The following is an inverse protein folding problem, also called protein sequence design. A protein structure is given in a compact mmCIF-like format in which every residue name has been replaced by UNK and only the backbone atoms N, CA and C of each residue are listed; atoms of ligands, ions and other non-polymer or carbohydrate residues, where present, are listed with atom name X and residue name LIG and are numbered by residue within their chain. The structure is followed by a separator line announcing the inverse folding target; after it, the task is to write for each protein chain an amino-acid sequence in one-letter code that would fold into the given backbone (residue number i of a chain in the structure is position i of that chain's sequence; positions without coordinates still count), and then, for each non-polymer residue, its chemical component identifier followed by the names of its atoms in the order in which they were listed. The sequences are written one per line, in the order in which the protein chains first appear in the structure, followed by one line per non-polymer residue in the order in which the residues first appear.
data_IF_637310149704
#
_entry.id   IF_637310149704
#
_cell.length_a   1.000
_cell.length_b   1.000
_cell.length_c   1.000
_cell.angle_alpha   90.00
_cell.angle_beta   90.00
_cell.angle_gamma   90.00
#
_symmetry.space_group_name_H-M   'P 1'
#
loop_
_entity.id
_entity.type
_entity.pdbx_description
1 polymer ?
#
# COMPACT_ATOMS: atom_id res chain seq x y z
N UNK A 1 -3.56 4.96 -14.44
CA UNK A 1 -2.17 3.84 -14.26
C UNK A 1 -1.94 3.98 -12.82
N UNK A 2 -2.45 3.22 -12.17
CA UNK A 2 -1.90 2.72 -10.75
C UNK A 2 -0.56 2.98 -10.43
N UNK A 3 0.30 2.08 -11.64
CA UNK A 3 2.04 2.14 -11.83
C UNK A 3 2.04 2.55 -12.87
N UNK A 4 3.55 3.02 -13.06
CA UNK A 4 4.00 3.11 -14.26
C UNK A 4 5.51 2.17 -14.67
N UNK A 5 6.14 2.83 -16.03
CA UNK A 5 6.97 1.72 -16.17
C UNK A 5 8.25 2.10 -15.97
N UNK A 6 8.69 1.89 -15.19
CA UNK A 6 10.48 1.89 -14.51
C UNK A 6 11.24 3.12 -15.65
N UNK A 7 12.07 3.87 -14.75
CA UNK A 7 12.97 4.85 -15.90
C UNK A 7 14.44 3.39 -16.67
N UNK A 8 14.58 3.44 -17.92
CA UNK A 8 15.19 2.46 -18.33
C UNK A 8 16.86 3.13 -18.38
N UNK A 9 18.06 2.45 -16.95
CA UNK A 9 18.95 2.86 -16.90
C UNK A 9 19.46 4.24 -16.27
N UNK A 10 20.97 4.20 -16.05
CA UNK A 10 21.24 5.42 -15.17
C UNK A 10 21.95 5.34 -13.62
N UNK A 11 22.53 5.86 -13.28
CA UNK A 11 22.97 6.41 -11.86
C UNK A 11 21.43 6.50 -10.81
N UNK A 12 20.31 7.12 -11.89
CA UNK A 12 19.03 6.97 -11.01
C UNK A 12 18.12 5.38 -11.31
N UNK A 13 18.99 4.95 -11.59
CA UNK A 13 18.18 3.91 -11.18
C UNK A 13 18.21 2.54 -10.55
N UNK A 14 19.05 3.21 -9.65
CA UNK A 14 19.73 3.17 -7.63
C UNK A 14 18.62 3.51 -7.22
N UNK A 15 17.21 2.39 -6.63
CA UNK A 15 16.57 2.94 -5.60
C UNK A 15 16.77 3.87 -4.56
N UNK A 16 17.78 3.92 -4.05
CA UNK A 16 18.51 4.66 -2.86
C UNK A 16 18.82 6.24 -3.25
N UNK A 17 18.39 6.31 -4.61
CA UNK A 17 18.52 8.01 -4.98
C UNK A 17 17.09 8.68 -5.07
N UNK A 18 15.97 7.46 -5.11
CA UNK A 18 14.60 8.54 -4.94
C UNK A 18 13.72 8.84 -4.00
N UNK A 19 13.51 10.00 -3.88
CA UNK A 19 12.26 10.62 -2.56
C UNK A 19 11.34 9.21 -2.74
N UNK A 20 10.42 9.02 -1.55
CA UNK A 20 9.59 7.95 -1.54
C UNK A 20 9.01 8.73 -0.48
N UNK A 21 7.48 8.01 -0.34
CA UNK A 21 7.15 8.89 1.15
C UNK A 21 7.39 8.03 2.41
N UNK A 22 7.36 6.66 2.14
CA UNK A 22 8.70 5.91 3.26
C UNK A 22 9.96 6.70 3.85
N UNK A 23 10.62 7.30 2.72
CA UNK A 23 11.76 8.46 3.01
C UNK A 23 11.55 9.39 3.44
N UNK A 24 10.41 9.92 2.57
CA UNK A 24 10.23 11.50 3.17
C UNK A 24 9.61 11.58 4.07
N UNK A 25 8.89 10.50 5.02
CA UNK A 25 8.97 10.51 6.37
C UNK A 25 9.33 10.02 7.13
N UNK A 26 10.14 9.42 6.97
CA UNK A 26 11.36 8.95 8.03
C UNK A 26 12.44 9.94 7.94
N UNK A 27 12.53 11.17 6.92
CA UNK A 27 13.66 12.29 7.45
C UNK A 27 12.74 13.41 7.69
N UNK A 28 11.87 13.29 7.68
CA UNK A 28 10.90 14.45 8.39
C UNK A 28 10.62 13.79 10.09
N UNK A 29 10.74 13.47 10.26
CA UNK A 29 10.61 12.59 11.39
C UNK A 29 12.13 12.44 12.03
N UNK A 30 12.90 11.91 12.02
CA UNK A 30 14.20 11.79 12.11
C UNK A 30 15.35 12.12 11.14
N UNK A 31 16.04 13.05 10.92
CA UNK A 31 17.00 13.11 9.89
C UNK A 31 18.39 11.97 10.28
N UNK A 32 18.31 12.07 11.62
CA UNK A 32 19.68 10.93 12.25
C UNK A 32 19.11 9.81 11.90
N UNK A 33 17.93 9.12 11.96
CA UNK A 33 17.48 7.73 11.67
C UNK A 33 18.06 7.68 9.77
N UNK A 34 17.21 8.51 8.91
CA UNK A 34 17.29 8.71 7.82
C UNK A 34 18.26 8.52 7.19
N UNK A 35 19.62 9.10 7.74
CA UNK A 35 21.10 9.22 7.96
C UNK A 35 21.30 7.30 8.10
N UNK A 36 21.28 6.97 9.01
CA UNK A 36 22.08 6.01 9.77
C UNK A 36 20.83 4.74 8.56
N UNK A 37 20.18 5.19 8.93
CA UNK A 37 19.48 3.64 8.25
C UNK A 37 19.51 3.75 6.40
N UNK A 38 19.04 4.65 6.03
CA UNK A 38 19.18 5.16 4.24
C UNK A 38 20.34 4.75 4.04
N UNK A 39 21.07 5.94 4.32
CA UNK A 39 22.82 6.17 3.55
C UNK A 39 23.75 5.61 4.11
N UNK A 40 24.05 5.04 5.56
CA UNK A 40 24.73 3.74 6.01
C UNK A 40 24.81 3.04 5.94
N UNK A 41 22.76 2.61 5.95
CA UNK A 41 22.35 1.07 5.88
C UNK A 41 22.33 0.53 6.99
N UNK A 42 22.68 1.07 8.49
CA UNK A 42 22.50 0.66 9.74
C UNK A 42 20.97 0.41 9.52
N UNK A 43 20.85 -1.37 10.09
CA UNK A 43 19.71 -1.89 10.54
C UNK A 43 18.73 -1.27 11.65
N UNK A 44 17.70 -1.92 12.13
CA UNK A 44 17.22 -1.27 13.34
C UNK A 44 16.56 -2.75 14.09
N UNK A 45 16.77 -3.01 15.43
CA UNK A 45 15.86 -4.60 15.56
C UNK A 45 14.61 -4.20 14.81
N UNK A 46 13.84 -5.21 14.29
CA UNK A 46 12.50 -5.71 13.55
C UNK A 46 11.68 -5.90 14.75
N UNK A 47 10.71 -5.44 14.60
CA UNK A 47 9.48 -5.28 15.48
C UNK A 47 8.68 -6.36 14.73
N UNK A 48 7.16 -6.80 15.83
CA UNK A 48 6.36 -7.69 15.06
C UNK A 48 5.64 -7.17 14.71
N UNK A 49 4.58 -5.89 14.95
CA UNK A 49 3.91 -4.79 14.34
C UNK A 49 4.74 -4.50 13.07
N UNK A 50 5.93 -4.48 12.73
CA UNK A 50 6.54 -4.09 11.47
C UNK A 50 6.31 -5.25 10.55
N UNK A 51 6.71 -6.66 11.12
CA UNK A 51 6.32 -7.47 9.92
C UNK A 51 4.92 -7.79 10.00
N UNK A 52 3.93 -7.80 10.57
CA UNK A 52 2.95 -7.89 10.86
C UNK A 52 2.22 -7.28 9.64
N UNK A 53 2.13 -5.87 10.05
CA UNK A 53 2.12 -4.97 8.75
C UNK A 53 1.91 -5.38 7.61
N UNK A 54 3.08 -5.62 7.10
CA UNK A 54 2.96 -6.39 5.55
C UNK A 54 2.21 -7.25 5.07
N UNK A 55 2.27 -8.52 6.42
CA UNK A 55 1.58 -9.54 6.05
C UNK A 55 0.27 -9.49 5.97
N UNK A 56 -0.08 -9.03 7.15
CA UNK A 56 -1.98 -8.33 7.47
C UNK A 56 -2.08 -7.61 5.92
N UNK A 57 -1.38 -7.01 5.20
CA UNK A 57 -2.12 -5.84 4.02
C UNK A 57 -2.02 -6.97 2.69
N UNK A 58 -1.03 -7.86 2.88
CA UNK A 58 -0.91 -8.78 1.09
C UNK A 58 -1.94 -10.10 2.05
N UNK A 59 -2.33 -10.44 2.78
CA UNK A 59 -3.36 -11.31 3.58
C UNK A 59 -4.87 -10.37 3.13
N UNK A 60 -4.81 -8.92 3.38
CA UNK A 60 -6.22 -8.59 2.86
C UNK A 60 -6.57 -8.27 1.47
N UNK A 61 -5.42 -7.81 0.56
CA UNK A 61 -5.18 -7.81 -0.64
C UNK A 61 -5.74 -9.07 -1.73
N UNK A 62 -4.86 -10.33 -0.91
CA UNK A 62 -5.45 -11.68 -1.42
C UNK A 62 -7.12 -12.28 -1.58
N UNK A 63 -7.93 -11.62 -0.18
CA UNK A 63 -9.17 -11.59 -0.31
C UNK A 63 -9.71 -11.00 -1.10
N UNK A 64 -9.19 -9.78 -1.21
CA UNK A 64 -10.15 -8.44 -2.51
C UNK A 64 -9.78 -9.63 -3.74
N UNK A 65 -8.83 -9.84 -4.36
CA UNK A 65 -8.79 -10.54 -5.14
C UNK A 65 -9.13 -11.41 -5.47
N UNK A 66 -10.32 -12.41 -4.85
CA UNK A 66 -11.44 -13.51 -5.20
C UNK A 66 -12.36 -12.84 -5.52
N UNK A 67 -12.99 -13.70 -5.87
CA UNK A 67 -14.83 -14.24 -6.37
C UNK A 67 -15.60 -14.53 -5.99
N UNK A 68 -16.68 -13.67 -5.29
CA UNK A 68 -17.61 -14.41 -4.43
C UNK A 68 -18.46 -15.38 -5.60
N UNK A 69 -18.85 -16.52 -5.29
CA UNK A 69 -19.90 -17.04 -6.06
C UNK A 69 -20.94 -17.91 -5.51
N UNK A 70 -22.15 -17.37 -6.14
CA UNK A 70 -23.92 -17.88 -5.24
C UNK A 70 -24.58 -16.94 -4.36
N UNK A 71 -24.03 -15.51 -4.40
CA UNK A 71 -24.26 -14.98 -3.40
C UNK A 71 -25.26 -13.63 -3.54
N UNK A 72 -26.10 -13.93 -2.54
CA UNK A 72 -27.65 -13.16 -3.03
C UNK A 72 -28.01 -12.17 -1.76
N UNK A 73 -27.11 -11.82 -0.89
CA UNK A 73 -27.25 -10.62 0.41
C UNK A 73 -25.69 -10.21 0.27
N UNK A 74 -26.09 -9.05 1.23
CA UNK A 74 -24.50 -8.51 1.72
C UNK A 74 -24.53 -9.42 2.86
N UNK A 75 -25.12 -9.85 3.81
CA UNK A 75 -24.37 -10.75 4.62
C UNK A 75 -24.07 -12.27 4.62
N UNK A 76 -24.41 -12.99 3.19
CA UNK A 76 -24.15 -13.73 2.52
C UNK A 76 -22.56 -13.52 1.89
N UNK A 77 -22.09 -12.21 1.99
CA UNK A 77 -21.45 -11.82 1.07
C UNK A 77 -20.33 -11.74 2.45
N UNK A 78 -20.76 -11.17 3.02
CA UNK A 78 -19.87 -11.19 5.11
C UNK A 78 -19.34 -12.25 5.44
N UNK A 79 -20.07 -12.86 5.21
CA UNK A 79 -20.01 -14.42 5.88
C UNK A 79 -18.48 -15.24 4.77
N UNK A 80 -19.20 -14.79 3.79
CA UNK A 80 -18.21 -15.56 2.50
C UNK A 80 -16.53 -15.22 3.09
N UNK A 81 -16.60 -13.47 3.22
CA UNK A 81 -15.75 -13.00 3.00
C UNK A 81 -14.88 -12.89 4.66
N UNK A 82 -15.48 -12.91 5.49
CA UNK A 82 -15.20 -13.46 6.84
C UNK A 82 -14.86 -14.21 7.05
N UNK A 83 -15.44 -15.89 6.60
CA UNK A 83 -14.55 -17.38 6.55
C UNK A 83 -13.20 -16.99 6.05
N UNK A 84 -12.82 -16.50 5.04
CA UNK A 84 -12.01 -16.32 4.00
C UNK A 84 -10.91 -15.32 5.01
N UNK A 85 -10.90 -14.61 6.04
CA UNK A 85 -10.11 -13.82 7.02
C UNK A 85 -9.49 -15.00 7.70
N UNK A 86 -10.47 -15.82 8.37
CA UNK A 86 -9.67 -16.85 8.83
C UNK A 86 -8.69 -17.68 8.20
N UNK A 87 -8.75 -18.44 7.47
CA UNK A 87 -7.40 -19.03 6.82
C UNK A 87 -6.84 -18.04 6.39
N UNK A 88 -6.68 -16.87 5.97
CA UNK A 88 -5.64 -15.75 5.01
C UNK A 88 -5.01 -15.48 6.66
N UNK A 89 -5.65 -14.90 7.79
CA UNK A 89 -4.84 -15.33 9.00
C UNK A 89 -4.24 -16.34 9.35
N UNK A 90 -4.10 -17.50 9.07
CA UNK A 90 -3.47 -18.57 9.29
C UNK A 90 -2.20 -18.42 8.71
N UNK A 91 -2.43 -18.17 7.45
CA UNK A 91 -1.49 -18.20 6.56
C UNK A 91 -0.65 -16.82 7.00
N UNK A 92 -1.35 -15.94 7.49
CA UNK A 92 -0.48 -14.40 7.48
C UNK A 92 0.24 -14.90 8.95
N UNK A 93 -0.19 -15.26 9.91
CA UNK A 93 0.20 -15.77 11.14
C UNK A 93 2.40 -16.84 10.47
N UNK A 94 2.05 -17.95 9.52
CA UNK A 94 2.67 -18.56 9.40
C UNK A 94 4.25 -17.82 8.54
N UNK A 95 3.48 -17.00 7.38
CA UNK A 95 4.15 -16.09 7.30
C UNK A 95 4.96 -15.21 7.92
N UNK A 96 4.38 -14.28 8.60
CA UNK A 96 5.04 -13.43 9.82
C UNK A 96 6.01 -14.22 10.93
N UNK A 97 5.71 -15.15 11.06
CA UNK A 97 6.67 -16.19 11.71
C UNK A 97 8.19 -16.72 11.23
N UNK A 98 7.65 -16.97 10.03
CA UNK A 98 9.28 -17.43 9.03
C UNK A 98 9.52 -16.17 8.95
N UNK A 99 9.06 -15.06 8.53
CA UNK A 99 10.08 -13.64 8.49
C UNK A 99 10.56 -13.06 10.28
N UNK A 100 9.94 -13.48 11.55
CA UNK A 100 10.22 -12.98 12.25
C UNK A 100 11.76 -13.89 12.49
N UNK A 101 11.47 -15.33 12.52
CA UNK A 101 12.67 -16.34 12.88
C UNK A 101 13.93 -16.22 11.64
N UNK A 102 13.88 -15.64 10.75
CA UNK A 102 14.61 -15.34 9.51
C UNK A 102 15.39 -14.03 9.78
N UNK A 103 14.64 -12.94 10.80
CA UNK A 103 15.52 -11.76 11.02
C UNK A 103 16.37 -11.64 11.62
N UNK A 104 17.55 -11.34 11.28
CA UNK A 104 19.05 -11.59 12.02
C UNK A 104 19.42 -10.47 12.92
N UNK A 105 18.45 -9.51 13.26
CA UNK A 105 18.13 -8.82 14.68
C UNK A 105 16.66 -8.06 14.72
N UNK A 106 16.13 -8.72 16.08
CA UNK A 106 14.71 -8.83 16.63
C UNK A 106 15.32 -7.96 18.08
N UNK A 107 13.87 -7.34 18.14
CA UNK A 107 13.26 -6.78 19.64
C UNK A 107 13.24 -7.67 20.85
N UNK A 108 14.36 -7.25 21.69
CA UNK A 108 14.47 -8.40 22.58
C UNK A 108 13.27 -8.44 23.77
N UNK A 109 12.18 -7.38 23.71
CA UNK A 109 11.52 -6.79 24.40
C UNK A 109 10.07 -7.48 23.98
N UNK A 110 10.25 -8.39 22.39
CA UNK A 110 8.53 -8.89 21.87
C UNK A 110 9.30 -10.43 21.81
N UNK A 111 8.03 -11.49 21.83
CA UNK A 111 7.87 -12.74 21.64
C UNK A 111 6.79 -12.71 20.65
N UNK A 112 7.17 -14.12 19.74
CA UNK A 112 6.10 -14.55 19.04
C UNK A 112 5.21 -14.93 19.53
N UNK A 113 4.91 -15.52 20.47
CA UNK A 113 4.08 -16.60 21.13
C UNK A 113 2.98 -15.75 21.55
N UNK A 114 2.93 -14.30 22.13
CA UNK A 114 2.17 -13.42 21.98
C UNK A 114 1.22 -12.63 20.61
N UNK A 115 1.59 -13.68 19.36
CA UNK A 115 0.92 -12.92 18.18
C UNK A 115 -0.54 -13.83 18.37
N UNK A 116 -1.46 -13.55 18.45
CA UNK A 116 -2.76 -14.05 17.90
C UNK A 116 -3.34 -14.51 16.61
N UNK A 117 -3.41 -15.73 15.97
CA UNK A 117 -4.50 -15.42 14.87
C UNK A 117 -5.84 -14.84 15.10
N UNK A 118 -6.35 -15.28 15.85
CA UNK A 118 -7.44 -14.33 16.47
C UNK A 118 -7.23 -13.37 15.92
N UNK A 119 -7.13 -12.36 16.78
CA UNK A 119 -6.55 -10.39 16.45
C UNK A 119 -5.84 -10.45 14.89
N UNK A 120 -5.25 -11.44 14.12
CA UNK A 120 -5.01 -11.12 12.84
C UNK A 120 -6.17 -11.31 11.84
N UNK A 121 -6.84 -12.61 12.38
CA UNK A 121 -8.32 -12.53 11.46
C UNK A 121 -9.45 -10.84 11.93
N UNK A 122 -9.67 -11.09 12.74
CA UNK A 122 -9.73 -9.66 13.49
C UNK A 122 -9.54 -8.31 12.89
N UNK A 123 -8.42 -8.36 12.63
CA UNK A 123 -7.64 -7.07 11.62
C UNK A 123 -7.97 -7.04 10.55
N UNK A 124 -7.78 -8.73 9.73
CA UNK A 124 -8.37 -8.54 8.40
C UNK A 124 -10.03 -8.04 8.30
N UNK A 125 -10.54 -8.90 8.89
CA UNK A 125 -12.31 -8.86 9.23
C UNK A 125 -12.56 -6.83 9.03
N UNK A 126 -11.62 -6.14 9.77
CA UNK A 126 -11.97 -4.80 9.72
C UNK A 126 -11.89 -4.47 8.52
N UNK A 127 -10.61 -4.92 8.25
CA UNK A 127 -10.38 -3.96 6.30
C UNK A 127 -11.18 -4.75 5.40
N UNK A 128 -12.06 -6.03 5.65
CA UNK A 128 -12.97 -6.11 4.50
C UNK A 128 -14.17 -5.61 5.22
N UNK A 129 -14.70 -5.07 6.47
CA UNK A 129 -15.87 -4.07 6.64
C UNK A 129 -15.62 -2.85 6.05
N UNK A 130 -14.63 -1.88 5.73
CA UNK A 130 -14.20 -0.83 5.42
C UNK A 130 -14.49 -0.97 3.16
N UNK A 131 -14.19 -2.47 2.78
CA UNK A 131 -14.27 -2.47 1.48
C UNK A 131 -15.51 -3.05 1.49
N UNK A 132 -16.49 -3.99 2.27
CA UNK A 132 -17.90 -3.59 2.21
C UNK A 132 -19.07 -2.79 1.86
N UNK A 133 -18.58 -1.72 2.95
CA UNK A 133 -19.00 -0.08 2.66
C UNK A 133 -19.02 0.02 1.02
N UNK A 134 -17.89 -0.27 0.04
CA UNK A 134 -18.18 0.34 -1.25
C UNK A 134 -18.78 -0.38 -1.98
N UNK A 135 -18.71 -2.01 -1.52
CA UNK A 135 -19.43 -3.24 -2.59
C UNK A 135 -20.60 -2.31 -2.60
N UNK A 136 -21.54 -2.14 -0.95
CA UNK A 136 -23.10 -1.66 -0.69
C UNK A 136 -23.17 -0.67 -1.99
N UNK A 137 -21.87 0.43 -1.48
CA UNK A 137 -22.66 1.58 -2.15
C UNK A 137 -22.44 1.37 -3.67
N UNK A 138 -21.53 0.53 -4.16
CA UNK A 138 -21.96 -0.19 -5.42
C UNK A 138 -23.06 -0.34 -6.07
N UNK A 139 -23.55 -2.06 -5.35
CA UNK A 139 -24.93 -2.13 -5.42
C UNK A 139 -25.87 -1.14 -5.30
N UNK A 140 -25.57 -0.42 -4.60
CA UNK A 140 -27.05 0.80 -4.20
C UNK A 140 -27.44 1.86 -5.08
N UNK A 141 -25.80 1.82 -5.75
CA UNK A 141 -25.66 3.03 -6.97
C UNK A 141 -26.20 2.31 -8.23
N UNK A 142 -26.59 1.01 -8.40
CA UNK A 142 -26.99 0.17 -9.53
C UNK A 142 -25.64 -0.62 -10.64
N UNK A 143 -24.37 -0.63 -9.83
CA UNK A 143 -23.37 -0.97 -10.44
C UNK A 143 -22.27 0.05 -11.10
N UNK A 144 -22.47 1.22 -10.71
CA UNK A 144 -21.84 2.53 -10.72
C UNK A 144 -21.86 3.20 -12.14
N UNK A 145 -21.10 3.67 -12.62
CA UNK A 145 -20.62 4.56 -14.07
C UNK A 145 -20.41 3.51 -15.02
N UNK A 146 -19.56 2.49 -14.30
CA UNK A 146 -18.88 1.79 -15.43
C UNK A 146 -19.87 0.15 -15.71
N UNK A 147 -20.51 -0.19 -14.75
CA UNK A 147 -21.62 -1.19 -14.81
C UNK A 147 -21.38 -2.65 -16.58
N UNK A 148 -21.99 -0.80 -17.59
CA UNK A 148 -22.01 -1.61 -19.08
C UNK A 148 -20.62 -1.82 -19.32
N UNK A 149 -19.32 -1.03 -19.22
CA UNK A 149 -18.41 -1.34 -19.84
C UNK A 149 -17.59 -2.76 -19.38
N UNK A 150 -18.01 -2.85 -18.23
CA UNK A 150 -17.76 -4.49 -17.55
C UNK A 150 -18.51 -5.83 -18.33
N UNK A 151 -20.03 -5.74 -18.40
CA UNK A 151 -20.73 -6.47 -18.70
C UNK A 151 -20.62 -6.86 -20.55
N UNK A 152 -19.98 -5.99 -21.13
CA UNK A 152 -19.51 -5.63 -22.29
C UNK A 152 -17.80 -6.36 -22.73
N UNK A 153 -17.19 -6.94 -21.62
CA UNK A 153 -16.15 -7.35 -21.52
C UNK A 153 -14.84 -6.58 -21.84
N UNK A 154 -15.14 -4.61 -21.71
CA UNK A 154 -14.44 -4.34 -21.40
C UNK A 154 -14.16 -3.43 -20.34
N UNK A 155 -12.47 -2.76 -20.80
CA UNK A 155 -12.00 -2.65 -19.11
C UNK A 155 -11.96 -1.20 -19.28
N UNK A 156 -13.01 -0.44 -18.17
CA UNK A 156 -13.20 1.16 -18.63
C UNK A 156 -11.54 1.77 -18.02
N UNK A 157 -10.67 0.83 -17.43
CA UNK A 157 -9.39 1.51 -16.82
C UNK A 157 -8.32 0.63 -17.39
N UNK A 158 -7.14 1.30 -17.95
CA UNK A 158 -6.02 1.24 -18.83
C UNK A 158 -5.04 -0.23 -17.99
N UNK A 159 -5.12 0.33 -16.34
CA UNK A 159 -4.93 -1.43 -15.75
C UNK A 159 -6.08 -1.73 -14.63
N UNK A 160 -6.66 -2.87 -15.00
CA UNK A 160 -7.72 -3.42 -14.27
C UNK A 160 -7.20 -3.57 -13.04
N UNK A 161 -7.94 -4.05 -12.27
CA UNK A 161 -7.73 -4.23 -10.76
C UNK A 161 -7.57 -5.63 -10.56
N UNK A 162 -6.71 -6.08 -9.92
CA UNK A 162 -6.13 -7.56 -10.20
C UNK A 162 -7.14 -8.44 -9.05
N UNK A 163 -7.21 -9.61 -10.30
CA UNK A 163 -8.05 -10.88 -9.70
C UNK A 163 -7.37 -11.95 -9.97
N UNK A 164 -7.39 -12.55 -8.78
CA UNK A 164 -7.02 -14.24 -8.69
C UNK A 164 -7.87 -15.01 -10.21
N UNK A 165 -7.47 -16.29 -11.12
CA UNK A 165 -7.71 -16.26 -12.49
C UNK A 165 -7.41 -15.31 -13.36
N UNK A 166 -7.36 -13.95 -13.51
CA UNK A 166 -6.61 -13.25 -13.98
C UNK A 166 -5.47 -13.30 -14.56
N UNK A 167 -4.81 -12.89 -15.63
CA UNK A 167 -3.51 -12.67 -16.16
C UNK A 167 -3.24 -11.38 -15.47
N UNK A 168 -1.69 -11.29 -14.44
CA UNK A 168 -1.27 -10.18 -13.63
C UNK A 168 -0.53 -9.45 -14.91
N UNK A 169 -0.99 -7.99 -14.92
CA UNK A 169 -0.30 -7.10 -15.38
C UNK A 169 1.51 -6.45 -15.02
N UNK A 170 2.35 -6.95 -15.39
CA UNK A 170 3.60 -6.90 -15.27
C UNK A 170 3.90 -5.28 -16.22
N UNK A 171 5.02 -4.49 -15.13
CA UNK A 171 5.54 -3.14 -15.76
C UNK A 171 6.56 -3.45 -16.80
N UNK A 172 7.25 -4.21 -16.73
CA UNK A 172 7.88 -4.63 -18.20
C UNK A 172 7.89 -6.22 -18.81
N UNK A 173 6.45 -6.02 -19.31
CA UNK A 173 5.82 -7.83 -19.53
C UNK A 173 7.22 -8.72 -20.70
N UNK A 174 7.95 -8.09 -21.36
CA UNK A 174 9.19 -8.50 -21.57
C UNK A 174 10.19 -9.04 -21.19
N UNK A 175 10.19 -8.83 -19.71
CA UNK A 175 11.40 -8.96 -18.89
C UNK A 175 10.92 -10.52 -18.10
N UNK A 176 9.57 -11.13 -18.18
CA UNK A 176 9.26 -11.67 -17.71
C UNK A 176 9.46 -13.07 -18.23
N UNK A 177 10.30 -14.16 -18.14
CA UNK A 177 10.81 -15.15 -18.05
C UNK A 177 9.47 -16.47 -18.24
N UNK A 178 8.90 -16.91 -19.36
CA UNK A 178 8.09 -17.96 -19.58
C UNK A 178 6.56 -16.95 -19.56
N UNK A 179 6.75 -16.19 -19.68
CA UNK A 179 5.15 -15.26 -18.98
C UNK A 179 3.98 -15.97 -19.76
N UNK A 180 4.28 -16.03 -21.00
CA UNK A 180 2.94 -16.80 -22.13
C UNK A 180 2.87 -18.61 -21.98
N UNK A 181 4.01 -18.87 -21.41
CA UNK A 181 3.52 -20.55 -20.72
C UNK A 181 3.03 -20.70 -19.66
N UNK A 182 2.95 -19.81 -18.68
CA UNK A 182 2.03 -19.96 -17.65
C UNK A 182 0.63 -19.91 -18.00
N UNK A 183 -0.13 -20.59 -17.02
CA UNK A 183 -1.61 -20.55 -16.34
C UNK A 183 -1.89 -19.65 -15.84
N UNK A 184 -2.55 -18.72 -15.78
CA UNK A 184 -3.35 -18.02 -14.87
C UNK A 184 -4.51 -18.16 -14.38
N UNK A 185 -5.54 -19.30 -15.58
CA UNK A 185 -6.29 -19.05 -14.35
C UNK A 185 -6.98 -19.96 -13.76
N UNK A 186 -7.65 -19.65 -13.07
CA UNK A 186 -8.17 -20.57 -11.45
C UNK A 186 -9.82 -20.90 -12.00
N UNK A 187 -10.44 -21.87 -11.08
CA UNK A 187 -11.72 -22.15 -11.57
C UNK A 187 -12.40 -21.04 -10.72
N UNK A 188 -12.54 -19.76 -11.24
CA UNK A 188 -13.50 -18.65 -10.62
C UNK A 188 -13.63 -17.51 -11.72
N UNK A 189 -14.14 -18.21 -12.66
CA UNK A 189 -14.35 -17.03 -13.70
C UNK A 189 -15.69 -15.82 -13.32
N UNK A 190 -15.37 -14.61 -13.76
CA UNK A 190 -16.61 -13.63 -13.69
C UNK A 190 -17.25 -13.97 -14.33
N UNK A 191 -19.02 -14.12 -14.11
CA UNK A 191 -20.27 -13.91 -14.94
C UNK A 191 -20.90 -12.76 -14.49
N UNK A 192 -21.11 -12.07 -16.04
CA UNK A 192 -21.97 -10.76 -15.95
C UNK A 192 -23.54 -11.19 -16.36
N UNK A 193 -24.17 -10.50 -15.60
CA UNK A 193 -25.48 -10.62 -16.42
C UNK A 193 -25.58 -9.66 -17.75
N UNK A 194 -26.64 -9.72 -18.23
CA UNK A 194 -27.25 -9.30 -19.10
C UNK A 194 -28.15 -7.86 -18.88
N UNK A 195 -27.34 -6.99 -19.85
CA UNK A 195 -27.44 -5.25 -19.91
C UNK A 195 -28.65 -4.93 -18.83
N UNK A 196 -29.60 -5.11 -19.29
CA UNK A 196 -30.75 -4.67 -18.49
C UNK A 196 -31.46 -5.84 -17.33
N UNK A 197 -30.57 -6.73 -16.97
CA UNK A 197 -30.66 -7.43 -15.59
C UNK A 197 -30.10 -6.35 -14.46
N UNK A 198 -30.95 -6.73 -13.59
CA UNK A 198 -30.60 -6.10 -12.12
C UNK A 198 -28.87 -6.07 -11.86
N UNK A 199 -28.33 -5.03 -11.35
CA UNK A 199 -26.90 -5.41 -10.86
C UNK A 199 -27.07 -6.28 -9.57
N UNK A 200 -26.22 -7.66 -9.50
CA UNK A 200 -26.21 -8.34 -8.52
C UNK A 200 -24.69 -7.92 -7.34
N UNK A 201 -24.99 -8.67 -6.15
CA UNK A 201 -23.63 -8.86 -5.23
C UNK A 201 -22.59 -8.84 -6.05
N UNK A 202 -22.01 -9.80 -6.70
CA UNK A 202 -20.89 -10.27 -7.37
C UNK A 202 -20.10 -9.42 -8.24
N UNK A 203 -21.45 -8.77 -9.25
CA UNK A 203 -20.69 -7.39 -10.13
C UNK A 203 -20.51 -6.08 -9.32
N UNK A 204 -21.30 -5.98 -8.27
CA UNK A 204 -20.81 -5.02 -7.22
C UNK A 204 -19.53 -5.26 -6.25
N UNK A 205 -19.51 -6.36 -5.98
CA UNK A 205 -17.77 -6.87 -5.75
C UNK A 205 -16.78 -6.57 -6.51
N UNK A 206 -16.89 -6.78 -8.24
CA UNK A 206 -15.88 -6.90 -9.02
C UNK A 206 -15.76 -5.64 -9.57
N UNK A 207 -16.72 -4.59 -9.38
CA UNK A 207 -16.93 -3.72 -10.02
C UNK A 207 -16.17 -2.50 -8.47
N UNK A 208 -16.30 -2.89 -7.45
CA UNK A 208 -15.55 -1.87 -6.33
C UNK A 208 -14.41 -2.51 -5.98
N UNK A 209 -14.26 -3.32 -6.54
CA UNK A 209 -12.41 -4.13 -6.58
C UNK A 209 -11.71 -3.02 -6.45
N UNK A 210 -10.66 -2.52 -5.59
CA UNK A 210 -9.99 -1.66 -5.85
C UNK A 210 -8.66 -2.34 -6.52
N UNK A 211 -7.76 -1.52 -7.38
CA UNK A 211 -6.54 -1.51 -7.84
C UNK A 211 -5.79 -1.84 -6.48
N UNK A 212 -5.04 -2.90 -6.45
CA UNK A 212 -4.46 -3.84 -5.72
C UNK A 212 -2.77 -4.26 -5.70
N UNK A 213 -1.80 -3.78 -4.93
CA UNK A 213 -1.23 -4.66 -5.73
C UNK A 213 -0.85 -6.13 -5.37
N UNK A 214 -0.56 -6.58 -7.04
CA UNK A 214 -0.95 -8.34 -6.91
C UNK A 214 0.72 -8.73 -6.77
N UNK A 215 0.36 -9.73 -5.91
CA UNK A 215 1.88 -10.40 -5.10
C UNK A 215 2.10 -11.35 -6.26
N UNK A 216 1.46 -11.53 -7.26
CA UNK A 216 2.13 -12.32 -8.16
C UNK A 216 3.31 -12.11 -9.21
N UNK A 217 3.55 -10.21 -8.89
CA UNK A 217 4.01 -9.28 -9.87
C UNK A 217 5.06 -9.12 -9.03
N UNK A 218 6.13 -9.90 -9.38
CA UNK A 218 7.76 -9.60 -8.52
C UNK A 218 8.50 -8.71 -8.84
N UNK A 219 7.54 -7.95 -10.50
CA UNK A 219 8.13 -6.32 -10.80
C UNK A 219 7.19 -5.12 -9.74
N UNK A 220 8.27 -4.00 -9.40
CA UNK A 220 7.92 -2.84 -8.37
C UNK A 220 6.64 -2.68 -9.08
N UNK A 221 5.72 -2.19 -8.68
CA UNK A 221 4.17 -1.55 -9.22
C UNK A 221 4.25 0.04 -8.45
N UNK A 222 4.90 0.33 -8.87
CA UNK A 222 5.30 2.26 -8.46
C UNK A 222 4.47 2.97 -9.98
N UNK A 223 4.21 4.16 -9.15
CA UNK A 223 4.33 5.49 -9.68
C UNK A 223 6.20 5.54 -9.62
N UNK A 224 5.89 6.65 -11.10
CA UNK A 224 7.56 7.08 -11.28
C UNK A 224 7.88 8.15 -11.78
N UNK A 225 7.89 9.77 -10.93
CA UNK A 225 8.11 10.57 -11.95
C UNK A 225 8.73 10.86 -13.04
N UNK A 226 8.09 11.51 -13.86
CA UNK A 226 8.61 11.78 -15.05
C UNK A 226 10.28 11.96 -15.68
N UNK A 227 11.12 12.66 -14.29
CA UNK A 227 12.42 12.88 -13.84
C UNK A 227 12.82 12.17 -13.01
N UNK A 228 12.28 10.86 -13.26
CA UNK A 228 13.36 9.63 -12.69
C UNK A 228 13.46 10.15 -10.72
N UNK A 229 13.18 11.14 -10.39
CA UNK A 229 13.74 11.32 -9.36
C UNK A 229 12.77 11.04 -7.65
N UNK A 230 11.84 10.71 -7.99
CA UNK A 230 10.35 9.86 -7.40
C UNK A 230 9.64 8.98 -7.33
N UNK A 231 9.66 7.99 -6.66
CA UNK A 231 8.26 7.25 -6.91
C UNK A 231 7.96 6.61 -5.76
N UNK A 232 6.57 6.21 -5.70
CA UNK A 232 5.86 5.33 -5.23
C UNK A 232 5.51 4.34 -5.51
N UNK A 233 5.08 3.53 -4.11
CA UNK A 233 4.33 2.21 -4.40
C UNK A 233 2.52 2.22 -3.45
N UNK A 234 1.62 2.51 -4.13
CA UNK A 234 0.07 2.22 -3.24
C UNK A 234 -0.42 1.28 -2.66
N UNK A 235 -0.69 1.66 -2.06
CA UNK A 235 -1.43 0.33 -1.62
C UNK A 235 -3.05 -0.40 -2.18
N UNK A 236 -3.92 0.64 -2.05
CA UNK A 236 -5.07 0.39 -2.86
C UNK A 236 -5.59 1.72 -3.16
N UNK A 237 -6.05 1.99 -4.72
CA UNK A 237 -6.54 2.52 -5.75
C UNK A 237 -8.15 2.14 -6.13
N UNK A 238 -9.08 3.39 -5.31
CA UNK A 238 -10.65 3.04 -5.12
C UNK A 238 -10.98 3.79 -6.06
N UNK A 239 -12.05 3.13 -7.11
CA UNK A 239 -12.15 4.24 -8.62
C UNK A 239 -13.38 3.59 -9.44
N UNK A 240 -14.13 3.09 -8.58
CA UNK A 240 -15.40 2.32 -9.18
C UNK A 240 -16.72 3.45 -9.63
N UNK A 241 -16.82 4.14 -9.05
CA UNK A 241 -17.90 5.38 -9.04
C UNK A 241 -17.38 6.37 -10.14
N UNK A 242 -16.23 6.61 -10.37
CA UNK A 242 -15.73 7.22 -11.50
C UNK A 242 -14.39 8.51 -10.76
N UNK A 243 -14.64 8.90 -9.36
CA UNK A 243 -13.68 9.18 -8.50
C UNK A 243 -12.57 8.44 -8.06
N UNK A 244 -11.64 9.08 -8.46
CA UNK A 244 -10.25 8.62 -7.85
C UNK A 244 -9.70 8.84 -6.46
N UNK A 245 -9.63 7.66 -5.47
CA UNK A 245 -9.27 7.70 -4.48
C UNK A 245 -8.09 6.68 -3.55
N UNK A 246 -7.36 7.17 -3.43
CA UNK A 246 -6.11 6.45 -2.84
C UNK A 246 -5.98 6.59 -1.26
N UNK A 247 -5.58 4.89 -0.84
CA UNK A 247 -5.63 4.30 -0.03
C UNK A 247 -4.52 4.19 1.06
N UNK A 248 -4.53 3.94 1.81
CA UNK A 248 -3.11 3.82 2.32
C UNK A 248 -3.39 2.76 3.64
N UNK A 249 -3.02 0.84 3.97
CA UNK A 249 -3.25 0.30 4.62
C UNK A 249 -2.65 0.53 5.91
N UNK A 250 -2.70 0.45 7.31
CA UNK A 250 -2.90 0.84 8.39
C UNK A 250 -2.46 -0.21 9.44
N UNK A 251 -1.68 -1.70 9.85
CA UNK A 251 -2.34 -2.30 10.80
C UNK A 251 -2.08 -1.69 12.03
N UNK A 252 -1.75 -0.73 12.91
CA UNK A 252 -1.86 0.05 14.02
C UNK A 252 -3.52 0.56 13.98
N UNK A 253 -3.24 1.48 15.13
CA UNK A 253 -4.08 2.40 15.76
C UNK A 253 -4.06 3.87 15.13
N UNK A 254 -4.99 4.61 14.81
CA UNK A 254 -5.07 5.53 14.49
C UNK A 254 -4.46 7.19 15.66
N UNK A 255 -4.48 6.69 16.55
CA UNK A 255 -3.48 7.63 17.87
C UNK A 255 -2.54 7.36 18.03
N UNK A 256 -1.72 6.30 17.59
CA UNK A 256 -0.28 6.03 17.62
C UNK A 256 0.68 7.15 16.97
N UNK A 257 1.73 7.44 18.24
CA UNK A 257 2.96 8.70 17.22
C UNK A 257 3.39 8.36 15.89
N UNK A 258 2.88 7.54 15.46
CA UNK A 258 3.04 7.38 13.93
C UNK A 258 2.26 7.99 12.78
N UNK A 259 1.11 7.44 13.38
CA UNK A 259 -0.51 8.52 12.87
C UNK A 259 0.05 9.54 11.77
N UNK A 260 0.46 10.54 12.64
CA UNK A 260 0.59 11.93 12.07
C UNK A 260 1.88 11.91 10.43
N UNK A 261 2.44 10.72 10.98
CA UNK A 261 3.22 10.39 9.45
C UNK A 261 2.28 9.99 8.09
N UNK A 262 1.26 9.94 8.01
CA UNK A 262 -0.06 9.46 7.16
C UNK A 262 -0.57 10.64 5.95
N UNK A 263 -0.62 11.71 7.05
CA UNK A 263 -0.92 12.57 6.16
C UNK A 263 0.17 13.02 5.05
N UNK A 264 1.51 13.21 5.69
CA UNK A 264 2.12 13.35 4.85
C UNK A 264 2.91 12.32 3.59
N UNK A 265 2.69 10.61 4.05
CA UNK A 265 2.53 10.02 3.15
C UNK A 265 1.08 10.09 2.05
N UNK A 266 0.37 10.30 2.30
CA UNK A 266 -0.89 10.41 1.36
C UNK A 266 -0.41 11.96 0.66
N UNK A 267 -0.44 12.75 1.31
CA UNK A 267 -0.01 13.79 0.31
C UNK A 267 1.18 13.60 -0.71
N UNK A 268 2.12 13.27 -0.83
CA UNK A 268 3.16 12.39 -1.16
C UNK A 268 2.51 11.97 -2.54
N UNK A 269 1.35 10.63 -1.78
CA UNK A 269 0.77 9.94 -3.27
C UNK A 269 -0.21 10.67 -4.16
N UNK A 270 -0.80 11.86 -3.89
CA UNK A 270 -1.64 12.77 -4.36
C UNK A 270 -0.95 13.33 -5.25
N UNK A 271 0.49 14.08 -4.55
CA UNK A 271 1.31 14.82 -5.95
C UNK A 271 1.56 13.84 -6.33
N UNK A 272 2.30 12.55 -6.46
CA UNK A 272 3.14 11.90 -7.23
C UNK A 272 2.22 11.23 -8.40
N UNK A 273 0.46 10.67 -7.84
CA UNK A 273 -0.29 11.13 -9.05
C UNK A 273 -0.96 12.16 -10.06
N UNK A 274 -0.85 13.54 -9.69
CA UNK A 274 -1.27 14.56 -10.16
C UNK A 274 0.48 14.40 -11.29
N UNK A 275 1.61 14.49 -10.75
CA UNK A 275 2.89 14.36 -11.55
C UNK A 275 2.61 13.09 -12.84
N UNK A 276 2.11 12.81 -12.63
CA UNK A 276 1.98 10.98 -13.58
C UNK A 276 1.01 10.96 -14.45
N UNK A 277 -0.03 11.73 -13.67
CA UNK A 277 -1.36 11.04 -14.48
C UNK A 277 -2.38 12.68 -14.81
N UNK A 278 -1.21 13.33 -16.12
CA UNK A 278 -1.48 14.28 -17.09
C UNK A 278 -2.06 15.48 -15.94
N UNK A 279 -1.41 15.93 -15.03
CA UNK A 279 -2.12 16.79 -13.96
C UNK A 279 -3.22 16.91 -13.14
N UNK A 280 -4.14 15.14 -13.29
CA UNK A 280 -5.24 14.54 -12.90
C UNK A 280 -4.89 14.37 -11.39
N UNK A 281 -6.12 15.24 -10.49
CA UNK A 281 -6.25 15.99 -8.79
C UNK A 281 -6.92 14.15 -8.59
N UNK A 282 -6.67 13.50 -7.71
CA UNK A 282 -7.32 12.55 -7.11
C UNK A 282 -8.44 13.22 -6.51
N UNK A 283 -9.65 12.49 -6.14
CA UNK A 283 -11.11 13.05 -5.43
C UNK A 283 -10.69 12.90 -4.07
N UNK A 284 -10.45 11.65 -3.41
CA UNK A 284 -10.00 11.45 -1.85
C UNK A 284 -8.53 10.73 -1.45
N UNK A 285 -8.25 10.83 -0.46
CA UNK A 285 -6.97 10.37 0.25
C UNK A 285 -7.03 10.21 1.71
N UNK A 286 -7.14 8.71 1.99
CA UNK A 286 -7.93 8.42 3.29
C UNK A 286 -6.98 7.27 3.59
N UNK A 287 -6.83 6.43 5.40
CA UNK A 287 -6.10 5.69 5.58
C UNK A 287 -7.01 4.56 6.27
N UNK A 288 -6.83 3.38 6.01
CA UNK A 288 -8.23 2.30 6.26
C UNK A 288 -6.93 1.92 7.79
N UNK A 289 -7.31 1.69 9.19
CA UNK A 289 -7.04 1.72 10.22
C UNK A 289 -7.69 0.13 9.89
N UNK A 290 -6.75 -0.73 10.30
CA UNK A 290 -7.06 -2.54 10.63
C UNK A 290 -7.18 -2.68 12.51
N UNK A 291 -7.14 -2.24 12.91
CA UNK A 291 -6.94 -2.37 14.25
C UNK A 291 -8.14 -2.15 15.00
N UNK A 292 -9.03 -0.84 14.35
CA UNK A 292 -10.38 -0.92 14.25
C UNK A 292 -11.08 -0.64 12.64
N UNK A 293 -12.24 -1.08 12.46
CA UNK A 293 -12.77 -0.48 11.17
C UNK A 293 -12.60 1.22 10.71
N UNK A 294 -11.74 1.45 11.58
CA UNK A 294 -11.64 3.49 10.82
C UNK A 294 -10.81 3.65 9.91
N UNK A 295 -11.80 4.46 9.11
CA UNK A 295 -11.34 5.22 8.15
C UNK A 295 -10.93 6.74 8.21
N UNK A 296 -9.96 6.98 8.34
CA UNK A 296 -9.34 8.62 8.59
C UNK A 296 -9.14 9.32 6.98
N UNK A 297 -10.01 10.23 6.83
CA UNK A 297 -9.88 11.07 5.58
C UNK A 297 -8.97 12.62 6.16
N UNK A 298 -8.07 12.54 4.72
CA UNK A 298 -7.38 13.52 4.25
C UNK A 298 -8.27 14.80 3.32
N UNK A 299 -7.69 15.91 3.86
CA UNK A 299 -7.75 16.68 2.71
C UNK A 299 -6.53 16.43 1.55
N UNK A 300 -7.37 16.55 0.39
CA UNK A 300 -6.61 16.46 -1.28
C UNK A 300 -5.87 17.56 -1.38
N UNK A 301 -4.70 17.84 -1.45
CA UNK A 301 -3.73 18.79 -1.56
C UNK A 301 -4.24 19.78 -3.01
N UNK A 302 -4.52 20.63 -2.93
CA UNK A 302 -5.18 22.00 -4.27
C UNK A 302 -4.07 21.60 -4.77
N UNK A 303 -3.97 22.22 -6.58
CA UNK A 303 -2.96 23.14 -6.91
C UNK A 303 -2.00 23.66 -7.07
N UNK A 304 -2.31 24.63 -6.07
CA UNK A 304 -1.20 25.61 -5.81
C UNK A 304 -0.41 24.67 -4.74
N UNK A 305 -1.10 24.18 -3.75
CA UNK A 305 -0.06 23.03 -2.42
C UNK A 305 0.09 21.81 -3.23
N UNK A 306 0.11 22.24 -4.34
CA UNK A 306 1.39 20.60 -5.12
C UNK A 306 1.65 21.53 -5.46
N UNK A 307 2.21 22.56 -6.09
CA UNK A 307 3.31 23.23 -6.52
C UNK A 307 4.20 23.19 -5.92
N UNK A 308 3.72 23.93 -4.50
CA UNK A 308 4.75 23.98 -3.12
C UNK A 308 5.24 22.55 -2.53
N UNK A 309 4.59 21.26 -2.66
CA UNK A 309 4.62 20.41 -2.41
C UNK A 309 5.88 19.82 -3.29
N UNK A 310 6.30 19.99 -4.34
CA UNK A 310 7.05 19.34 -5.78
C UNK A 310 8.05 20.68 -5.26
N UNK A 311 8.14 21.67 -4.68
CA UNK A 311 9.18 22.75 -4.19
C UNK A 311 9.99 22.03 -2.95
N UNK A 312 9.47 21.57 -2.11
CA UNK A 312 9.26 21.64 -0.53
C UNK A 312 10.10 20.03 -1.37
N UNK A 313 9.79 18.94 -1.39
CA UNK A 313 10.39 17.65 -1.96
C UNK A 313 11.15 17.30 -3.07
N UNK A 314 11.82 18.39 -3.83
CA UNK A 314 12.49 18.67 -4.68
C UNK A 314 13.77 19.09 -3.69
N UNK A 315 13.49 20.02 -2.93
CA UNK A 315 14.29 20.74 -1.57
C UNK A 315 15.01 19.50 -0.92
N UNK A 316 14.08 18.67 -0.23
CA UNK A 316 13.95 18.00 0.26
C UNK A 316 14.91 16.41 -0.35
N UNK A 317 14.81 16.10 -1.49
CA UNK A 317 15.20 15.49 -2.17
C UNK A 317 17.10 15.37 -2.21
N UNK A 318 17.36 17.06 -2.75
CA UNK A 318 18.23 17.06 -2.86
C UNK A 318 19.54 17.50 -1.63
N UNK A 319 18.37 18.32 -0.40
CA UNK A 319 19.42 17.52 1.28
C UNK A 319 19.69 16.00 1.44
N UNK A 320 18.49 15.56 0.77
CA UNK A 320 19.11 13.56 1.59
C UNK A 320 19.92 13.13 0.08
N UNK A 321 20.23 13.76 -1.11
CA UNK A 321 21.19 13.39 -1.98
C UNK A 321 22.87 13.91 -1.21
N UNK A 322 22.96 15.61 -0.97
CA UNK A 322 23.83 15.72 -0.15
C UNK A 322 24.34 15.56 0.63
N UNK A 323 23.62 14.86 1.94
CA UNK A 323 23.91 14.16 2.79
C UNK A 323 24.55 12.86 2.99
N UNK A 324 25.27 12.12 1.75
CA UNK A 324 25.71 11.38 1.05
C UNK A 324 26.26 11.16 0.44
N UNK A 325 26.85 12.55 -0.51
CA UNK A 325 27.91 12.61 -1.55
C UNK A 325 29.34 12.34 -0.76
N UNK A 326 29.59 11.31 -1.34
CA UNK A 326 31.26 10.94 -1.10
C UNK A 326 31.64 9.95 -0.28
N UNK A 327 33.03 9.50 0.18
CA UNK A 327 33.47 8.47 1.15
C UNK A 327 33.02 9.34 2.45
N UNK A 328 31.43 8.58 3.14
CA UNK A 328 30.73 9.23 4.46
C UNK A 328 31.87 8.92 5.50
N UNK A 329 32.64 9.87 5.94
CA UNK A 329 33.54 9.39 7.37
C UNK A 329 32.44 9.47 8.10
N UNK A 330 32.24 8.15 9.07
CA UNK A 330 31.53 8.46 10.12
C UNK A 330 31.36 9.66 10.95
N UNK A 331 30.22 10.31 10.96
CA UNK A 331 30.04 11.87 11.19
C UNK A 331 30.83 12.15 12.63
N UNK A 332 31.67 13.09 12.35
CA UNK A 332 32.16 13.88 13.61
C UNK A 332 31.07 14.75 14.21
N UNK A 333 30.14 14.95 14.01
CA UNK A 333 28.60 15.44 14.43
C UNK A 333 27.47 15.04 13.66
N UNK A 334 26.93 14.23 14.13
CA UNK A 334 25.53 13.67 13.48
C UNK A 334 24.67 14.75 13.38
N UNK A 335 23.46 14.36 12.29
CA UNK A 335 22.51 14.84 12.31
C UNK A 335 21.48 14.92 13.83
N UNK A 336 21.08 16.55 14.15
CA UNK A 336 20.70 16.54 15.38
C UNK A 336 19.40 15.66 15.94
N UNK A 337 19.70 15.21 16.93
CA UNK A 337 18.63 13.93 17.25
C UNK A 337 17.34 14.22 17.23
N UNK A 338 16.53 13.65 17.28
CA UNK A 338 14.84 13.85 17.36
C UNK A 338 14.61 13.33 18.48
N UNK A 339 14.04 14.30 19.23
CA UNK A 339 13.62 14.58 20.86
C UNK A 339 12.48 13.37 21.04
N UNK A 340 12.85 12.17 21.27
CA UNK A 340 12.51 11.10 21.06
C UNK A 340 10.70 10.42 19.85
N UNK A 341 10.95 11.02 18.39
CA UNK A 341 10.99 10.65 17.83
C UNK A 341 9.97 8.93 17.33
N UNK A 342 9.04 8.70 16.99
CA UNK A 342 8.18 7.72 16.70
C UNK A 342 9.39 6.80 15.83
N UNK A 343 9.66 5.68 16.55
CA UNK A 343 10.35 4.69 16.03
C UNK A 343 11.89 5.15 15.52
N UNK A 344 12.38 6.17 16.06
CA UNK A 344 13.98 6.49 16.20
C UNK A 344 14.58 5.59 17.01
N UNK A 345 15.17 3.84 17.00
CA UNK A 345 15.37 3.83 17.67
C UNK A 345 17.33 4.39 18.10
N UNK A 346 18.23 4.91 16.51
CA UNK A 346 19.33 5.15 16.83
C UNK A 346 19.70 6.52 17.57
N UNK A 347 18.48 6.89 17.75
CA UNK A 347 18.49 8.39 18.75
C UNK A 347 18.62 7.76 20.02
N UNK A 348 17.95 6.95 20.65
CA UNK A 348 17.94 6.78 22.07
C UNK A 348 18.68 5.17 22.20
N UNK A 349 19.68 4.83 21.45
CA UNK A 349 20.58 3.56 21.38
C UNK A 349 21.88 4.43 22.52
N UNK A 350 21.99 3.62 23.48
CA UNK A 350 23.30 3.62 24.58
C UNK A 350 22.38 5.01 25.27
N UNK A 351 21.15 5.45 25.55
CA UNK A 351 20.15 5.84 26.40
C UNK A 351 20.53 5.04 27.44
N UNK A 352 21.20 4.76 28.46
CA UNK A 352 20.84 3.94 30.37
C UNK A 352 19.08 4.44 30.54
N UNK A 353 17.90 3.51 30.04
CA UNK A 353 16.65 3.24 30.35
C UNK A 353 16.51 4.22 31.87
N UNK A 354 16.00 5.83 31.60
CA UNK A 354 15.45 6.90 32.33
C UNK A 354 14.22 5.82 32.52
N UNK A 355 13.84 4.97 33.65
CA UNK A 355 13.00 3.74 34.05
C UNK A 355 11.68 5.12 34.19
#
# INVERSE_FOLDING_TARGET
MPFGIPPSGGPLSRTRTRLSASSLTRYLRCQKSYFLGNKLGLSSPKSIPQILGITLEDALCSILMRRPVSINSLDELKDWCFGLADIEANQCYLNSKEKWESAAWRRESEFWEDVSIDELSRKIRNGLELFLEEVESCYLANGGPYLKEYRQQSMPHSIPSPAWGDEPMFPIPDKVRNFGLRTWAEDEPMVWEGENDPVTWMEAWEIARPWVKDPRVHQPQRLFHPDGWAAGELDLVLRWDGNVRLIDIKSGNPSSKFASSLQHQLNFYAWLWYETHDKQQVDGIEGWYLDGPERIYFEVPDSDKIKQLTVEYKSIHRKMLELGEGPVKFPDFYPKPCTFAAGCFWCTFGEKNIA
#
